data_IF_578413206656
#
_entry.id   IF_578413206656
#
_cell.length_a   1.000
_cell.length_b   1.000
_cell.length_c   1.000
_cell.angle_alpha   90.00
_cell.angle_beta   90.00
_cell.angle_gamma   90.00
#
_symmetry.space_group_name_H-M   'P 1'
#
loop_
_entity.id
_entity.type
_entity.pdbx_description
1 polymer ?
#
# COMPACT_ATOMS: atom_id res chain seq x y z
N UNK A 1 -76.73 64.65 40.11
CA UNK A 1 -76.05 64.33 41.21
C UNK A 1 -74.54 64.55 40.24
N UNK A 2 -73.86 66.11 40.91
CA UNK A 2 -72.68 66.38 41.14
C UNK A 2 -72.04 65.25 41.86
N UNK A 3 -70.68 64.89 41.85
CA UNK A 3 -69.68 65.85 41.62
C UNK A 3 -68.49 65.31 41.10
N UNK A 4 -67.88 66.60 39.86
CA UNK A 4 -66.16 66.73 40.65
C UNK A 4 -65.13 65.45 41.07
N UNK A 5 -64.01 65.67 39.88
CA UNK A 5 -62.67 66.61 40.87
C UNK A 5 -61.97 66.42 39.42
N UNK A 6 -61.34 67.41 38.99
CA UNK A 6 -60.10 67.99 39.62
C UNK A 6 -58.40 67.60 37.98
N UNK A 7 -58.71 68.22 36.71
CA UNK A 7 -57.94 69.14 36.60
C UNK A 7 -55.87 68.99 36.66
N UNK A 8 -55.67 69.48 35.97
CA UNK A 8 -53.95 69.44 36.12
C UNK A 8 -53.09 69.09 35.33
N UNK A 9 -52.41 68.70 34.35
CA UNK A 9 -51.87 70.22 34.15
C UNK A 9 -50.19 69.99 33.58
N UNK A 10 -50.11 71.16 32.36
CA UNK A 10 -48.64 71.46 31.55
C UNK A 10 -47.79 70.00 31.39
N UNK A 11 -47.38 70.29 30.08
CA UNK A 11 -46.62 70.87 29.40
C UNK A 11 -45.21 71.20 29.89
N UNK A 12 -44.28 70.52 29.65
CA UNK A 12 -42.54 71.08 29.68
C UNK A 12 -41.55 69.95 29.80
N UNK A 13 -40.12 69.88 28.75
CA UNK A 13 -39.27 69.23 28.64
C UNK A 13 -39.14 68.38 27.29
N UNK A 14 -38.85 68.09 26.76
CA UNK A 14 -37.72 68.72 26.29
C UNK A 14 -36.26 67.79 26.67
N UNK A 15 -36.03 66.00 26.53
CA UNK A 15 -34.94 65.99 27.15
C UNK A 15 -34.79 64.91 26.38
N UNK A 16 -33.43 64.52 25.64
CA UNK A 16 -33.34 63.27 25.22
C UNK A 16 -33.84 62.38 24.20
N UNK A 17 -34.07 62.73 23.31
CA UNK A 17 -33.22 61.66 22.07
C UNK A 17 -32.10 60.63 23.11
N UNK A 18 -32.31 59.23 23.73
CA UNK A 18 -31.42 58.91 24.20
C UNK A 18 -30.61 58.06 22.99
N UNK A 19 -30.02 58.89 21.96
CA UNK A 19 -28.93 58.53 21.61
C UNK A 19 -28.21 57.20 23.10
N UNK A 20 -28.61 56.21 22.83
CA UNK A 20 -27.77 55.03 23.07
C UNK A 20 -26.90 55.20 21.89
N UNK A 21 -25.50 55.86 22.48
CA UNK A 21 -23.67 55.19 22.06
C UNK A 21 -24.19 54.00 23.37
N UNK A 22 -24.96 52.94 22.56
CA UNK A 22 -24.23 51.81 22.64
C UNK A 22 -22.73 51.63 21.84
N UNK A 23 -21.62 51.85 22.86
CA UNK A 23 -20.61 51.91 22.95
C UNK A 23 -20.29 50.56 22.60
N UNK A 24 -20.45 50.64 20.84
CA UNK A 24 -19.59 49.51 20.21
C UNK A 24 -18.70 49.08 20.87
N UNK A 25 -18.15 48.50 21.45
CA UNK A 25 -17.02 47.89 22.11
C UNK A 25 -16.16 47.37 20.90
N UNK A 26 -15.14 48.51 20.38
CA UNK A 26 -15.03 48.23 18.83
C UNK A 26 -13.57 47.77 18.67
N UNK A 27 -13.65 46.32 18.61
CA UNK A 27 -12.24 45.23 18.51
C UNK A 27 -11.00 45.28 17.90
N UNK A 28 -10.28 45.37 18.84
CA UNK A 28 -8.70 45.82 18.27
C UNK A 28 -8.84 45.18 16.85
N UNK A 29 -7.31 45.11 16.23
CA UNK A 29 -7.40 44.15 14.91
C UNK A 29 -6.46 42.82 15.10
N UNK A 30 -6.11 42.66 16.64
CA UNK A 30 -5.69 40.99 17.12
C UNK A 30 -7.10 40.50 17.24
N UNK A 31 -7.97 40.57 17.88
CA UNK A 31 -8.98 40.46 18.06
C UNK A 31 -10.33 40.35 17.31
N UNK A 32 -10.08 40.98 15.81
CA UNK A 32 -10.67 41.19 14.28
C UNK A 32 -10.10 39.55 13.88
N UNK A 33 -8.61 39.52 14.14
CA UNK A 33 -8.28 38.57 13.45
C UNK A 33 -8.18 36.72 14.17
N UNK A 34 -8.12 37.44 15.07
CA UNK A 34 -8.86 36.18 16.11
C UNK A 34 -10.40 35.18 15.96
N UNK A 35 -11.13 36.40 15.83
CA UNK A 35 -12.88 36.23 15.30
C UNK A 35 -13.00 35.79 13.67
N UNK A 36 -11.66 36.14 13.25
CA UNK A 36 -11.73 35.90 12.18
C UNK A 36 -11.34 34.41 11.13
N UNK A 37 -9.91 33.95 11.80
CA UNK A 37 -10.13 32.41 12.23
C UNK A 37 -11.12 31.37 12.84
N UNK A 38 -11.64 31.73 13.52
CA UNK A 38 -12.70 31.16 14.56
C UNK A 38 -14.13 30.82 13.37
N UNK A 39 -14.45 32.47 12.87
CA UNK A 39 -15.48 32.26 11.30
C UNK A 39 -14.96 31.42 10.46
N UNK A 40 -14.00 31.63 9.92
CA UNK A 40 -13.38 30.95 8.95
C UNK A 40 -13.54 29.09 9.25
N UNK A 41 -12.82 28.93 10.43
CA UNK A 41 -12.40 27.09 10.62
C UNK A 41 -14.13 26.65 10.72
N UNK A 42 -15.30 27.77 11.36
CA UNK A 42 -16.52 27.27 11.22
C UNK A 42 -17.12 27.13 9.81
N UNK A 43 -16.56 27.93 9.20
CA UNK A 43 -17.42 28.17 7.74
C UNK A 43 -17.17 27.17 6.68
N UNK A 44 -15.84 26.53 6.89
CA UNK A 44 -14.91 25.38 6.45
C UNK A 44 -15.60 24.04 7.08
N UNK A 45 -16.06 24.02 8.05
CA UNK A 45 -16.59 23.27 9.20
C UNK A 45 -18.11 22.90 8.21
N UNK A 46 -18.58 23.70 7.80
CA UNK A 46 -19.75 23.71 7.23
C UNK A 46 -19.82 23.26 5.51
N UNK A 47 -19.01 23.85 5.20
CA UNK A 47 -18.77 23.68 3.61
C UNK A 47 -18.07 22.84 2.90
N UNK A 48 -17.26 22.23 3.82
CA UNK A 48 -16.65 20.65 3.39
C UNK A 48 -17.81 19.64 3.64
N UNK A 49 -18.05 19.30 2.53
CA UNK A 49 -18.27 18.01 2.37
C UNK A 49 -17.79 17.16 2.06
N UNK A 50 -17.29 16.38 2.72
CA UNK A 50 -16.37 14.76 2.87
C UNK A 50 -16.63 14.50 1.97
N UNK A 51 -18.01 13.82 1.41
CA UNK A 51 -18.61 12.75 1.09
C UNK A 51 -18.50 13.19 -0.58
N UNK A 52 -18.69 14.56 -0.74
CA UNK A 52 -18.47 14.88 -2.07
C UNK A 52 -16.94 15.20 -2.82
N UNK A 53 -16.14 15.09 -1.61
CA UNK A 53 -14.88 14.99 -2.22
C UNK A 53 -14.57 13.49 -2.96
N UNK A 54 -14.90 12.52 -1.84
CA UNK A 54 -15.04 11.19 -1.88
C UNK A 54 -15.52 10.39 -3.59
N UNK A 55 -16.69 11.42 -3.79
CA UNK A 55 -17.53 10.82 -4.75
C UNK A 55 -16.78 11.86 -6.36
N UNK A 56 -16.06 13.03 -6.26
CA UNK A 56 -15.02 13.66 -7.05
C UNK A 56 -13.95 12.67 -7.41
N UNK A 57 -13.39 11.93 -6.17
CA UNK A 57 -12.03 10.92 -6.63
C UNK A 57 -12.47 9.76 -6.75
N UNK A 58 -13.93 9.35 -7.25
CA UNK A 58 -14.42 7.85 -7.80
C UNK A 58 -14.39 7.11 -6.97
N UNK A 59 -14.14 7.45 -5.20
CA UNK A 59 -14.20 6.67 -4.23
C UNK A 59 -15.59 6.14 -3.14
N UNK A 60 -15.59 5.15 -3.02
CA UNK A 60 -16.86 4.60 -1.97
C UNK A 60 -16.83 5.18 -1.04
N UNK A 61 -18.11 5.59 -0.46
CA UNK A 61 -18.02 6.62 0.97
C UNK A 61 -18.57 5.20 2.09
N UNK A 62 -18.17 5.36 3.21
CA UNK A 62 -17.71 5.85 3.94
C UNK A 62 -16.05 5.20 3.26
N UNK A 63 -14.76 6.71 3.28
CA UNK A 63 -13.74 5.96 3.27
C UNK A 63 -12.82 5.32 4.20
N UNK A 64 -12.43 4.02 4.58
CA UNK A 64 -12.24 3.15 5.25
C UNK A 64 -10.89 3.09 5.17
N UNK A 65 -9.57 3.52 6.32
CA UNK A 65 -8.05 3.30 6.07
C UNK A 65 -7.91 1.34 6.07
N UNK A 66 -6.73 0.88 5.27
CA UNK A 66 -6.53 0.19 5.11
C UNK A 66 -6.28 -0.72 6.68
N UNK A 67 -6.34 -1.66 6.87
CA UNK A 67 -6.68 -2.85 8.22
C UNK A 67 -5.05 -2.85 8.65
N UNK A 68 -4.29 -3.39 8.08
CA UNK A 68 -3.08 -3.59 8.01
C UNK A 68 -1.89 -2.79 6.44
N UNK A 69 -0.50 -2.51 7.04
CA UNK A 69 0.94 -1.70 6.94
C UNK A 69 0.75 -2.17 5.84
N UNK A 70 1.35 -2.37 4.27
CA UNK A 70 2.00 -2.71 3.02
C UNK A 70 2.68 -3.85 3.55
N UNK A 71 3.98 -3.20 4.91
CA UNK A 71 4.93 -4.05 5.22
C UNK A 71 3.91 -5.73 5.60
N UNK A 72 3.07 -5.86 6.30
CA UNK A 72 2.60 -6.76 7.18
C UNK A 72 1.66 -7.44 5.87
N UNK A 73 0.98 -6.59 4.95
CA UNK A 73 1.04 -7.41 3.73
C UNK A 73 1.78 -8.40 2.77
N UNK A 74 3.30 -7.69 2.51
CA UNK A 74 4.19 -8.51 2.04
C UNK A 74 4.40 -9.43 2.95
N UNK A 75 4.72 -9.54 4.15
CA UNK A 75 4.85 -10.17 5.14
C UNK A 75 4.00 -11.98 4.72
N UNK A 76 2.64 -11.39 5.31
CA UNK A 76 1.61 -12.50 5.14
C UNK A 76 1.23 -13.10 4.03
N UNK A 77 2.05 -12.15 2.50
CA UNK A 77 2.03 -13.08 1.09
C UNK A 77 3.40 -13.73 1.27
N UNK A 78 4.13 -13.31 1.87
CA UNK A 78 5.48 -13.89 1.89
C UNK A 78 5.35 -15.78 2.44
N UNK A 79 4.54 -15.36 4.03
CA UNK A 79 4.77 -16.41 4.59
C UNK A 79 3.41 -17.39 3.87
N UNK A 80 2.73 -17.04 3.23
CA UNK A 80 1.49 -17.99 1.99
C UNK A 80 2.21 -18.26 1.33
N UNK A 81 2.89 -17.88 0.52
CA UNK A 81 3.95 -18.18 -1.00
C UNK A 81 4.64 -19.65 -0.79
N UNK A 82 5.80 -19.33 0.76
CA UNK A 82 6.43 -20.20 1.11
C UNK A 82 5.83 -21.49 1.57
N UNK A 83 4.54 -21.37 2.14
CA UNK A 83 3.79 -22.31 2.70
C UNK A 83 2.95 -23.17 1.55
N UNK A 84 2.69 -22.24 0.51
CA UNK A 84 2.48 -23.61 -0.78
C UNK A 84 3.73 -24.18 -1.41
N UNK A 85 5.21 -23.02 -1.73
CA UNK A 85 6.01 -23.97 -2.25
C UNK A 85 6.59 -25.10 -1.41
N UNK A 86 6.22 -25.30 0.39
CA UNK A 86 6.80 -26.11 0.44
C UNK A 86 5.20 -27.32 0.58
N UNK A 87 4.31 -27.02 0.71
CA UNK A 87 3.27 -27.74 0.10
C UNK A 87 3.60 -28.70 -1.62
N UNK A 88 4.17 -28.17 -2.32
CA UNK A 88 4.11 -28.40 -3.90
C UNK A 88 5.39 -29.47 -3.67
N UNK A 89 6.50 -28.90 -2.68
CA UNK A 89 7.92 -29.09 -3.23
C UNK A 89 8.17 -29.69 -1.85
N UNK A 90 7.49 -30.46 -0.83
CA UNK A 90 8.20 -30.95 0.59
C UNK A 90 9.36 -31.75 0.73
N UNK A 91 10.22 -31.29 2.02
CA UNK A 91 11.17 -31.93 2.31
C UNK A 91 11.28 -33.37 1.86
N UNK A 92 10.69 -33.79 2.69
CA UNK A 92 10.19 -35.75 2.48
C UNK A 92 10.63 -36.17 0.86
N UNK A 93 10.15 -35.01 -0.28
CA UNK A 93 11.14 -35.15 -1.90
C UNK A 93 12.38 -35.58 -1.55
N UNK A 94 13.13 -34.50 -0.84
CA UNK A 94 14.36 -34.86 -1.16
C UNK A 94 14.89 -35.95 -0.29
N UNK A 95 14.43 -36.48 0.73
CA UNK A 95 14.33 -37.80 1.67
C UNK A 95 14.40 -38.94 0.93
N UNK A 96 13.45 -39.00 -0.39
CA UNK A 96 13.35 -39.83 -1.43
C UNK A 96 14.26 -39.72 -2.45
N UNK A 97 15.21 -38.76 -3.08
CA UNK A 97 16.02 -38.75 -4.13
C UNK A 97 17.05 -39.17 -2.97
N UNK A 98 17.57 -38.97 -1.85
CA UNK A 98 18.78 -39.39 -1.24
C UNK A 98 18.54 -40.64 -1.25
N UNK A 99 17.21 -41.51 -0.93
CA UNK A 99 17.39 -42.94 -1.04
C UNK A 99 17.52 -43.67 -2.36
N UNK A 100 17.00 -42.85 -3.35
CA UNK A 100 16.65 -43.41 -5.05
C UNK A 100 18.17 -43.37 -5.18
N UNK A 101 18.99 -42.50 -4.82
CA UNK A 101 20.75 -41.96 -4.64
C UNK A 101 21.26 -43.23 -4.66
N UNK A 102 21.15 -43.60 -3.35
CA UNK A 102 21.57 -44.99 -2.08
C UNK A 102 21.14 -46.17 -3.50
N UNK A 103 19.89 -46.54 -3.64
CA UNK A 103 19.79 -47.32 -4.73
C UNK A 103 20.51 -47.61 -5.99
N UNK A 104 20.17 -46.40 -6.81
CA UNK A 104 20.83 -46.71 -7.84
C UNK A 104 22.62 -46.35 -8.10
N UNK A 105 23.11 -45.86 -7.13
CA UNK A 105 24.57 -45.97 -7.28
C UNK A 105 25.18 -47.12 -5.83
N UNK A 106 24.12 -47.72 -5.56
CA UNK A 106 24.90 -48.96 -4.87
C UNK A 106 26.15 -49.47 -5.42
N UNK A 107 27.35 -49.34 -4.58
CA UNK A 107 28.51 -50.01 -5.17
C UNK A 107 28.39 -51.64 -5.17
N UNK A 108 28.85 -52.18 -6.50
CA UNK A 108 28.54 -53.67 -6.73
C UNK A 108 29.90 -54.20 -6.12
N UNK A 109 30.19 -55.13 -5.36
CA UNK A 109 31.02 -56.26 -4.43
C UNK A 109 31.31 -57.40 -5.24
N UNK A 110 32.24 -57.83 -4.85
CA UNK A 110 32.69 -59.62 -5.54
C UNK A 110 31.96 -60.42 -4.54
N UNK A 111 31.09 -61.56 -5.26
CA UNK A 111 29.67 -62.20 -4.25
C UNK A 111 28.50 -61.49 -4.94
N UNK A 112 28.37 -60.07 -5.26
CA UNK A 112 26.72 -60.00 -5.21
C UNK A 112 26.27 -60.21 -6.93
N UNK A 113 25.28 -60.62 -6.89
CA UNK A 113 24.93 -61.35 -8.07
C UNK A 113 24.13 -59.75 -8.63
N UNK A 114 24.49 -59.95 -9.78
CA UNK A 114 24.29 -58.26 -11.23
C UNK A 114 23.44 -59.39 -12.73
N UNK A 115 22.91 -58.52 -13.07
CA UNK A 115 23.12 -58.54 -14.57
C UNK A 115 23.49 -57.28 -15.29
N UNK A 116 24.14 -57.34 -16.12
CA UNK A 116 24.84 -55.85 -16.84
C UNK A 116 24.67 -56.34 -18.20
N UNK A 117 24.16 -55.11 -19.40
CA UNK A 117 23.71 -55.43 -20.68
C UNK A 117 24.92 -55.09 -21.06
N UNK A 118 25.76 -55.50 -22.22
CA UNK A 118 27.02 -54.63 -22.53
C UNK A 118 26.21 -54.09 -23.99
N UNK A 119 26.89 -52.43 -23.88
CA UNK A 119 26.80 -51.60 -25.24
C UNK A 119 26.96 -51.74 -26.73
N UNK A 120 28.18 -52.90 -26.39
CA UNK A 120 28.17 -53.03 -28.20
C UNK A 120 27.36 -54.51 -28.34
N UNK A 121 27.16 -54.17 -29.78
CA UNK A 121 26.27 -55.19 -30.20
C UNK A 121 27.10 -56.55 -30.35
N UNK A 122 26.04 -57.66 -29.87
CA UNK A 122 24.63 -58.06 -30.27
C UNK A 122 24.20 -57.60 -29.00
N UNK A 123 24.65 -56.55 -27.69
CA UNK A 123 23.94 -56.30 -26.69
C UNK A 123 23.93 -57.56 -25.54
N UNK A 124 25.01 -58.12 -25.11
CA UNK A 124 24.41 -59.64 -24.64
C UNK A 124 24.60 -59.39 -23.22
N UNK A 125 23.61 -60.24 -22.52
CA UNK A 125 23.10 -59.70 -21.04
C UNK A 125 23.66 -60.80 -20.50
N UNK A 126 24.58 -60.21 -19.26
CA UNK A 126 25.69 -60.96 -18.69
C UNK A 126 24.95 -61.08 -16.80
N UNK A 127 24.48 -62.45 -16.20
CA UNK A 127 23.91 -62.55 -15.06
C UNK A 127 24.60 -63.50 -14.31
N UNK A 128 24.63 -62.80 -12.83
CA UNK A 128 25.38 -64.04 -12.28
C UNK A 128 26.14 -63.45 -11.15
N UNK A 129 26.82 -63.67 -10.17
CA UNK A 129 27.79 -63.38 -9.20
C UNK A 129 29.09 -63.17 -10.04
N UNK A 130 29.27 -61.82 -9.03
CA UNK A 130 30.52 -60.75 -9.41
C UNK A 130 31.39 -61.74 -8.72
N UNK A 131 32.77 -62.24 -9.80
CA UNK A 131 33.74 -63.05 -9.17
C UNK A 131 34.96 -62.64 -9.00
N UNK A 132 35.59 -61.58 -10.30
CA UNK A 132 36.25 -60.64 -9.80
C UNK A 132 36.27 -59.46 -10.54
N UNK A 133 36.86 -58.13 -10.16
CA UNK A 133 36.63 -57.25 -10.77
C UNK A 133 38.40 -56.42 -10.92
N UNK A 134 38.63 -55.89 -12.07
CA UNK A 134 39.96 -55.43 -12.24
C UNK A 134 40.06 -54.69 -13.48
N UNK A 135 40.67 -53.61 -13.56
CA UNK A 135 40.69 -52.42 -14.07
C UNK A 135 40.00 -52.39 -15.46
N UNK A 136 40.47 -53.50 -16.25
CA UNK A 136 40.01 -53.88 -17.83
C UNK A 136 39.15 -55.10 -17.62
N UNK A 137 38.67 -55.56 -17.04
CA UNK A 137 37.74 -56.36 -17.26
C UNK A 137 36.80 -56.74 -15.83
N UNK A 138 35.89 -57.82 -15.93
CA UNK A 138 35.26 -58.18 -14.92
C UNK A 138 35.04 -59.33 -15.14
N UNK A 139 34.74 -59.94 -14.62
CA UNK A 139 34.15 -61.68 -14.30
C UNK A 139 33.25 -61.91 -13.81
N UNK A 140 32.34 -62.56 -14.11
CA UNK A 140 30.43 -63.13 -14.00
C UNK A 140 30.37 -64.13 -13.99
N UNK A 141 29.96 -65.12 -13.39
CA UNK A 141 29.09 -66.03 -13.16
C UNK A 141 30.31 -67.21 -14.12
N UNK A 142 29.85 -67.61 -14.84
CA UNK A 142 30.42 -68.89 -15.89
C UNK A 142 30.77 -68.02 -17.29
N UNK A 143 30.19 -66.93 -17.53
CA UNK A 143 30.83 -65.74 -18.57
C UNK A 143 32.38 -65.69 -18.08
N UNK A 144 33.06 -65.52 -19.20
CA UNK A 144 34.59 -65.15 -19.33
C UNK A 144 34.78 -63.75 -18.77
N UNK A 145 35.59 -63.33 -19.01
CA UNK A 145 36.38 -61.85 -19.16
C UNK A 145 35.46 -60.94 -19.90
N UNK A 146 34.75 -60.45 -19.19
CA UNK A 146 33.89 -59.02 -19.96
C UNK A 146 35.04 -57.64 -19.88
N UNK A 147 35.17 -57.29 -20.83
CA UNK A 147 36.33 -56.04 -21.10
C UNK A 147 35.57 -54.56 -20.36
N UNK A 148 35.96 -53.73 -19.52
CA UNK A 148 34.94 -52.79 -18.87
C UNK A 148 34.65 -51.55 -19.73
N UNK A 149 35.13 -51.58 -21.09
CA UNK A 149 35.19 -50.96 -22.57
C UNK A 149 34.02 -51.36 -23.39
N UNK A 150 33.02 -52.69 -22.72
CA UNK A 150 32.15 -53.22 -23.08
C UNK A 150 30.96 -53.02 -22.14
N UNK A 151 30.96 -52.05 -21.04
CA UNK A 151 30.08 -51.98 -20.28
C UNK A 151 30.01 -50.47 -20.65
N UNK A 152 28.26 -50.24 -20.13
CA UNK A 152 28.03 -48.60 -20.07
C UNK A 152 28.62 -47.86 -18.98
N UNK A 153 29.13 -46.53 -18.68
CA UNK A 153 29.72 -46.18 -17.95
C UNK A 153 28.90 -45.66 -16.70
N UNK A 154 27.90 -45.89 -16.87
CA UNK A 154 26.68 -45.53 -15.42
C UNK A 154 26.93 -46.97 -14.39
N UNK A 155 26.77 -48.00 -15.14
CA UNK A 155 26.86 -49.43 -14.94
C UNK A 155 28.56 -49.58 -13.80
N UNK A 156 29.05 -49.21 -14.86
CA UNK A 156 30.74 -49.70 -14.86
C UNK A 156 31.33 -48.87 -13.24
N UNK A 157 30.80 -47.76 -13.48
CA UNK A 157 31.19 -47.21 -11.94
C UNK A 157 30.48 -47.67 -10.89
N UNK A 158 29.65 -48.64 -11.01
CA UNK A 158 29.06 -49.03 -9.63
C UNK A 158 30.23 -50.39 -9.11
N UNK A 159 31.55 -50.57 -9.78
CA UNK A 159 32.53 -51.02 -9.30
C UNK A 159 33.66 -50.57 -8.88
N UNK A 160 33.14 -49.37 -9.28
CA UNK A 160 34.38 -48.41 -8.22
C UNK A 160 33.70 -47.59 -6.88
N UNK A 161 34.37 -47.67 -6.07
CA UNK A 161 33.53 -46.67 -4.92
C UNK A 161 33.52 -45.56 -5.01
N UNK A 162 34.76 -44.81 -5.37
CA UNK A 162 35.09 -43.86 -5.20
C UNK A 162 34.25 -43.18 -6.94
N UNK A 163 34.24 -43.65 -7.80
CA UNK A 163 33.29 -43.42 -8.55
C UNK A 163 31.89 -43.29 -8.42
N UNK A 164 31.53 -44.27 -8.50
CA UNK A 164 30.06 -44.41 -7.72
C UNK A 164 29.65 -43.64 -6.28
N UNK A 165 30.36 -42.81 -5.58
CA UNK A 165 29.79 -42.01 -4.73
C UNK A 165 30.66 -40.69 -5.68
N UNK A 166 31.10 -40.04 -6.41
CA UNK A 166 31.29 -39.28 -7.07
C UNK A 166 29.79 -38.94 -8.37
N UNK A 167 29.57 -40.20 -8.71
CA UNK A 167 28.35 -39.91 -9.64
C UNK A 167 27.34 -40.00 -8.81
N UNK A 168 26.66 -40.55 -7.53
CA UNK A 168 26.38 -40.19 -6.51
C UNK A 168 25.94 -38.61 -5.77
N UNK A 169 27.03 -38.38 -6.08
CA UNK A 169 27.25 -36.53 -5.05
C UNK A 169 26.53 -35.74 -6.42
N UNK A 170 26.92 -35.79 -7.65
CA UNK A 170 26.80 -35.22 -8.72
C UNK A 170 25.07 -35.63 -9.34
N UNK A 171 24.85 -36.93 -9.01
CA UNK A 171 23.39 -36.71 -9.11
C UNK A 171 22.64 -36.17 -8.26
N UNK A 172 22.83 -35.97 -6.56
CA UNK A 172 22.46 -35.88 -5.72
C UNK A 172 21.91 -33.92 -5.65
N UNK A 173 23.36 -33.60 -6.08
CA UNK A 173 23.14 -32.02 -6.66
C UNK A 173 22.65 -31.29 -7.50
N UNK A 174 22.64 -32.33 -8.84
CA UNK A 174 21.60 -31.76 -9.92
C UNK A 174 19.97 -31.75 -8.91
N UNK A 175 20.19 -33.11 -8.75
CA UNK A 175 18.55 -33.29 -8.37
C UNK A 175 18.27 -32.27 -7.19
N UNK A 176 18.88 -32.28 -6.20
CA UNK A 176 18.77 -30.10 -5.71
C UNK A 176 18.96 -29.40 -6.05
N UNK A 177 19.27 -29.07 -7.18
CA UNK A 177 19.37 -27.34 -7.96
C UNK A 177 18.05 -27.86 -8.50
N UNK A 178 17.58 -28.70 -9.05
CA UNK A 178 16.35 -28.64 -9.90
C UNK A 178 15.16 -28.39 -9.02
N UNK A 179 15.29 -29.32 -7.67
CA UNK A 179 14.13 -29.44 -6.35
C UNK A 179 14.26 -27.96 -6.13
N UNK A 180 15.08 -27.20 -6.08
CA UNK A 180 15.18 -25.96 -5.20
C UNK A 180 14.70 -24.42 -6.33
N UNK A 181 14.83 -24.76 -7.75
CA UNK A 181 14.41 -23.63 -8.56
C UNK A 181 12.79 -24.12 -9.06
N UNK A 182 12.49 -25.37 -9.03
CA UNK A 182 11.14 -25.28 -9.00
C UNK A 182 10.30 -25.08 -7.74
N UNK A 183 10.58 -25.02 -6.51
CA UNK A 183 10.16 -24.59 -5.26
C UNK A 183 10.32 -23.20 -5.43
N UNK A 184 11.51 -22.31 -6.13
CA UNK A 184 11.91 -21.18 -6.25
C UNK A 184 10.18 -20.94 -6.88
N UNK A 185 10.33 -21.28 -8.23
CA UNK A 185 9.58 -21.38 -9.00
C UNK A 185 7.54 -20.74 -8.48
N UNK A 186 7.29 -21.80 -7.69
CA UNK A 186 6.07 -21.91 -7.49
C UNK A 186 5.62 -20.41 -6.28
N UNK A 187 7.09 -20.03 -5.35
CA UNK A 187 7.35 -18.60 -4.66
C UNK A 187 6.86 -18.00 -5.82
N UNK A 188 7.73 -17.54 -6.86
CA UNK A 188 7.84 -16.82 -7.44
C UNK A 188 6.55 -15.88 -8.18
N UNK A 189 5.94 -17.56 -8.90
CA UNK A 189 4.41 -17.04 -9.19
C UNK A 189 3.40 -17.00 -8.30
N UNK A 190 3.08 -17.46 -6.68
CA UNK A 190 2.36 -17.66 -5.71
C UNK A 190 2.43 -16.10 -4.90
N UNK A 191 3.21 -15.62 -5.12
CA UNK A 191 3.66 -14.55 -3.74
C UNK A 191 2.95 -12.90 -4.87
N UNK A 192 3.53 -12.79 -5.86
CA UNK A 192 2.86 -11.46 -6.54
C UNK A 192 1.70 -11.26 -7.03
N UNK A 193 0.54 -12.75 -6.86
CA UNK A 193 -0.39 -12.87 -7.05
C UNK A 193 -1.36 -12.51 -6.10
N UNK A 194 -0.99 -13.25 -4.47
CA UNK A 194 -1.41 -12.80 -3.76
C UNK A 194 -1.65 -11.59 -3.08
N UNK A 195 -0.19 -11.04 -3.18
CA UNK A 195 0.05 -9.68 -2.23
C UNK A 195 -0.85 -8.40 -3.16
N UNK A 196 -0.76 -8.65 -4.59
CA UNK A 196 -1.50 -8.15 -5.46
C UNK A 196 -3.02 -8.16 -4.94
N UNK A 197 -3.76 -9.15 -4.58
CA UNK A 197 -4.79 -8.94 -4.21
C UNK A 197 -5.14 -8.86 -2.78
N UNK A 198 -4.32 -9.29 -1.69
CA UNK A 198 -4.79 -8.62 -0.37
C UNK A 198 -4.61 -7.16 -0.45
N UNK A 199 -3.73 -6.53 -0.89
CA UNK A 199 -3.52 -4.78 -1.34
C UNK A 199 -4.47 -4.35 -1.46
N UNK A 200 -5.00 -4.94 -2.92
CA UNK A 200 -6.40 -4.31 -3.59
C UNK A 200 -7.82 -4.29 -2.26
N UNK A 201 -7.92 -5.79 -1.74
CA UNK A 201 -8.49 -5.88 -1.07
C UNK A 201 -8.82 -4.87 0.48
N UNK A 202 -7.92 -4.78 0.66
CA UNK A 202 -7.11 -3.69 1.51
C UNK A 202 -7.51 -2.31 1.69
N UNK A 203 -8.00 -1.77 0.44
CA UNK A 203 -7.71 -0.29 0.00
C UNK A 203 -6.07 0.11 -0.54
N UNK A 204 -5.69 -0.69 -0.64
CA UNK A 204 -4.12 -0.19 -1.81
C UNK A 204 -4.53 -0.02 -2.95
N UNK A 205 -3.44 0.93 -3.92
CA UNK A 205 -4.01 1.26 -5.19
C UNK A 205 -2.82 1.24 -5.42
N UNK A 206 -2.30 0.66 -7.02
CA UNK A 206 -0.90 1.18 -7.57
C UNK A 206 -1.08 2.47 -7.67
N UNK A 207 0.21 3.02 -8.23
CA UNK A 207 0.30 4.34 -8.57
C UNK A 207 0.20 4.30 -9.99
N UNK A 208 1.13 3.61 -10.33
CA UNK A 208 0.85 3.12 -11.92
C UNK A 208 0.48 1.74 -12.46
N UNK A 209 -1.11 1.90 -12.28
CA UNK A 209 -1.67 0.45 -12.96
C UNK A 209 -1.03 -0.43 -14.12
N UNK A 210 -0.31 -0.05 -15.05
CA UNK A 210 0.45 -0.62 -16.24
C UNK A 210 1.75 -0.88 -15.85
N UNK A 211 2.89 -0.54 -14.79
CA UNK A 211 3.75 -1.27 -14.69
C UNK A 211 3.88 -2.44 -14.40
N UNK A 212 4.91 -2.88 -15.17
CA UNK A 212 5.28 -4.51 -15.86
C UNK A 212 6.06 -4.84 -14.74
N UNK A 213 7.52 -3.71 -14.44
CA UNK A 213 8.71 -4.05 -13.80
C UNK A 213 8.50 -4.94 -12.42
N UNK A 214 9.39 -5.45 -11.90
CA UNK A 214 9.82 -6.20 -10.97
C UNK A 214 9.49 -5.19 -9.39
N UNK A 215 9.51 -3.87 -9.90
CA UNK A 215 9.50 -3.14 -8.84
C UNK A 215 7.92 -2.71 -8.38
N UNK A 216 6.99 -3.00 -9.29
CA UNK A 216 5.53 -2.93 -9.02
C UNK A 216 5.41 -3.23 -7.47
N UNK A 217 6.02 -4.19 -7.00
CA UNK A 217 5.65 -4.36 -5.66
C UNK A 217 6.01 -3.81 -4.56
N UNK A 218 7.10 -3.02 -5.00
CA UNK A 218 7.81 -1.80 -3.78
C UNK A 218 6.37 -1.16 -2.82
N UNK A 219 6.85 -0.76 -1.67
CA UNK A 219 5.45 0.26 -1.34
C UNK A 219 5.54 1.30 -1.98
N UNK A 220 6.81 2.21 -2.54
CA UNK A 220 6.53 3.61 -3.28
C UNK A 220 5.27 3.63 -4.44
N UNK A 221 5.16 2.32 -4.93
CA UNK A 221 4.25 2.28 -6.52
C UNK A 221 2.63 1.92 -5.72
N UNK A 222 3.03 2.07 -4.43
CA UNK A 222 1.47 1.74 -3.96
C UNK A 222 0.93 2.82 -2.79
N UNK A 223 -0.04 3.04 -2.80
CA UNK A 223 -0.85 4.20 -2.01
C UNK A 223 -2.17 3.67 -1.48
N UNK A 224 -2.47 3.78 -0.16
CA UNK A 224 -3.91 3.53 0.28
C UNK A 224 -4.73 5.11 -0.49
N UNK A 225 -6.17 4.09 -0.75
CA UNK A 225 -6.93 5.10 -0.93
C UNK A 225 -7.58 6.25 0.01
N UNK A 226 -7.35 5.90 0.80
CA UNK A 226 -7.85 7.04 2.71
C UNK A 226 -6.52 8.18 2.52
N UNK A 227 -5.29 7.91 2.03
CA UNK A 227 -4.31 8.93 1.91
C UNK A 227 -4.71 9.90 0.62
N UNK A 228 -5.04 9.19 -0.33
CA UNK A 228 -5.54 9.87 -1.60
C UNK A 228 -6.41 10.65 -1.65
N UNK A 229 -7.45 10.07 -0.64
CA UNK A 229 -8.79 10.96 -0.37
C UNK A 229 -8.23 11.95 1.31
N UNK A 230 -7.41 11.95 2.09
CA UNK A 230 -7.30 12.53 2.98
C UNK A 230 -6.60 13.98 2.80
N UNK A 231 -5.38 13.42 1.55
CA UNK A 231 -5.06 14.43 0.43
C UNK A 231 -5.80 15.76 0.24
N UNK A 232 -6.85 14.89 -0.96
CA UNK A 232 -8.10 16.05 -1.54
C UNK A 232 -8.75 16.67 -0.25
N UNK A 233 -8.61 15.96 0.80
CA UNK A 233 -9.49 16.73 2.03
C UNK A 233 -8.98 17.99 2.52
N UNK A 234 -7.65 17.65 2.40
CA UNK A 234 -6.83 19.08 3.02
C UNK A 234 -6.78 20.08 1.60
N UNK A 235 -6.57 19.91 0.70
CA UNK A 235 -6.76 20.62 -0.48
C UNK A 235 -7.96 21.08 -0.67
N UNK A 236 -9.05 20.93 -0.17
CA UNK A 236 -10.34 21.18 -0.22
C UNK A 236 -10.57 22.26 0.81
N UNK A 237 -10.30 21.67 1.54
CA UNK A 237 -10.23 22.79 2.99
C UNK A 237 -9.37 23.97 3.08
N UNK A 238 -8.06 23.87 2.66
CA UNK A 238 -7.05 25.01 2.29
C UNK A 238 -7.70 26.15 1.50
N UNK A 239 -8.64 25.71 0.03
CA UNK A 239 -9.30 26.62 -0.65
C UNK A 239 -10.27 27.14 -0.37
N UNK A 240 -11.10 26.07 0.53
CA UNK A 240 -12.11 26.75 1.70
C UNK A 240 -11.29 27.97 2.18
N UNK A 241 -10.62 27.70 3.26
CA UNK A 241 -10.12 28.54 4.10
C UNK A 241 -9.22 30.04 3.29
N UNK A 242 -9.07 29.99 2.03
CA UNK A 242 -8.55 30.99 1.52
C UNK A 242 -9.76 31.70 0.94
N UNK A 243 -10.79 31.25 0.45
CA UNK A 243 -11.63 32.24 -0.23
C UNK A 243 -12.79 32.81 1.20
N UNK A 244 -12.69 31.85 2.66
CA UNK A 244 -13.62 32.65 3.66
C UNK A 244 -12.31 33.51 4.25
N UNK A 245 -11.48 33.64 4.20
CA UNK A 245 -10.34 34.61 5.36
C UNK A 245 -10.94 35.72 4.36
N UNK A 246 -10.19 35.76 3.17
CA UNK A 246 -10.68 37.25 2.49
C UNK A 246 -11.97 37.60 3.05
N UNK A 247 -13.02 36.81 2.51
CA UNK A 247 -14.23 37.79 2.74
C UNK A 247 -14.90 38.02 4.05
N UNK A 248 -14.28 37.57 5.02
CA UNK A 248 -14.68 37.08 6.79
C UNK A 248 -13.64 38.28 7.13
N UNK A 249 -12.80 38.37 6.74
CA UNK A 249 -11.70 39.63 7.06
C UNK A 249 -11.74 41.32 6.94
N UNK A 250 -12.14 41.09 5.44
CA UNK A 250 -13.33 42.34 4.78
C UNK A 250 -14.37 42.70 5.90
N UNK A 251 -14.99 41.82 5.99
CA UNK A 251 -16.38 42.18 6.98
C UNK A 251 -16.02 42.53 8.37
N UNK A 252 -15.06 42.25 8.29
CA UNK A 252 -15.00 41.96 10.04
C UNK A 252 -14.04 43.40 10.64
N UNK A 253 -12.95 43.92 9.60
CA UNK A 253 -12.26 45.39 9.75
C UNK A 253 -13.38 46.34 9.02
N UNK A 254 -14.25 46.33 8.24
CA UNK A 254 -15.31 47.52 7.80
C UNK A 254 -16.06 47.28 8.76
N UNK A 255 -16.67 46.39 9.00
CA UNK A 255 -17.58 46.49 10.60
C UNK A 255 -17.36 46.87 11.67
N UNK A 256 -16.20 47.13 11.94
CA UNK A 256 -15.50 47.42 13.44
C UNK A 256 -14.87 48.82 12.87
N UNK A 257 -15.30 49.78 11.34
CA UNK A 257 -14.73 51.14 11.32
C UNK A 257 -13.03 50.86 11.21
N UNK A 258 -12.35 49.89 10.33
CA UNK A 258 -11.14 50.29 9.69
C UNK A 258 -11.53 50.24 8.27
N UNK A 259 -10.30 50.69 7.42
CA UNK A 259 -10.68 51.17 6.00
C UNK A 259 -9.12 50.25 5.60
N UNK A 260 -9.20 49.83 4.53
CA UNK A 260 -7.77 49.84 3.87
C UNK A 260 -7.18 50.36 2.92
N UNK A 261 -5.85 51.05 3.96
CA UNK A 261 -5.01 51.99 3.16
C UNK A 261 -3.87 51.41 2.50
N UNK A 262 -3.84 51.37 0.91
CA UNK A 262 -3.14 50.14 0.45
C UNK A 262 -2.91 49.00 0.41
N UNK A 263 -2.01 48.77 1.45
CA UNK A 263 -2.36 47.01 1.73
C UNK A 263 -2.38 46.95 3.40
N UNK A 264 -2.83 47.97 3.84
CA UNK A 264 -2.81 48.17 5.51
C UNK A 264 -4.39 48.62 5.66
N UNK A 265 -4.57 47.62 6.89
CA UNK A 265 -6.13 48.11 7.70
C UNK A 265 -5.82 49.31 8.38
N UNK A 266 -6.10 50.27 8.45
CA UNK A 266 -6.34 51.45 9.45
C UNK A 266 -7.49 51.92 9.78
N UNK A 267 -7.35 51.68 11.26
CA UNK A 267 -8.40 52.70 12.00
C UNK A 267 -9.01 53.96 11.43
N UNK A 268 -10.28 54.14 11.18
CA UNK A 268 -11.13 55.13 10.84
C UNK A 268 -10.87 56.11 12.18
N UNK A 269 -10.15 57.10 12.53
CA UNK A 269 -10.44 58.39 13.50
C UNK A 269 -11.57 59.14 13.64
N UNK A 270 -12.20 59.19 12.37
CA UNK A 270 -13.76 60.21 12.83
C UNK A 270 -14.34 59.47 11.76
N UNK A 271 -16.04 59.58 12.12
CA UNK A 271 -17.13 59.53 11.48
C UNK A 271 -17.44 59.85 10.03
N UNK A 272 -16.67 60.68 9.81
CA UNK A 272 -16.43 61.75 8.33
C UNK A 272 -15.47 60.86 7.23
N UNK A 273 -14.14 60.30 7.07
CA UNK A 273 -13.66 59.49 6.70
C UNK A 273 -14.04 58.40 5.52
N UNK A 274 -15.25 58.62 5.23
CA UNK A 274 -15.33 57.37 4.27
C UNK A 274 -15.30 58.03 2.84
N UNK A 275 -14.51 57.56 2.08
CA UNK A 275 -14.14 57.64 0.68
C UNK A 275 -15.50 56.72 0.06
N UNK A 276 -16.37 57.68 -0.05
CA UNK A 276 -17.32 56.94 -1.35
C UNK A 276 -17.34 57.03 -2.24
N UNK A 277 -15.88 55.94 -2.52
CA UNK A 277 -14.98 55.62 -3.63
C UNK A 277 -14.97 54.33 -4.39
N UNK A 278 -16.15 53.38 -4.90
CA UNK A 278 -15.83 52.27 -4.77
C UNK A 278 -16.77 50.91 -4.31
N UNK A 279 -17.83 51.37 -4.81
CA UNK A 279 -19.33 50.52 -4.38
C UNK A 279 -18.94 49.24 -5.73
N UNK A 280 -18.01 48.22 -4.84
CA UNK A 280 -18.03 47.03 -5.14
C UNK A 280 -19.08 46.13 -4.62
N UNK A 281 -20.37 46.72 -5.42
CA UNK A 281 -22.09 45.62 -4.90
C UNK A 281 -21.02 44.41 -4.77
N UNK A 282 -20.83 43.92 -3.40
CA UNK A 282 -20.75 42.53 -3.24
C UNK A 282 -22.01 41.96 -3.68
N UNK A 283 -21.87 40.59 -4.50
CA UNK A 283 -23.36 40.29 -5.05
C UNK A 283 -23.74 39.09 -3.53
N UNK A 284 -24.90 39.62 -2.44
CA UNK A 284 -25.50 39.24 -2.15
C UNK A 284 -25.91 38.18 -1.92
N UNK A 285 -25.55 37.48 -3.34
CA UNK A 285 -26.03 35.48 -3.62
C UNK A 285 -25.24 35.08 -3.10
N UNK A 286 -24.37 35.04 -2.86
CA UNK A 286 -23.42 34.05 -1.98
C UNK A 286 -23.18 33.54 -0.66
N UNK A 287 -23.50 34.00 0.22
CA UNK A 287 -23.77 33.59 1.69
C UNK A 287 -24.91 33.02 1.59
N UNK A 288 -26.10 33.22 0.50
CA UNK A 288 -27.43 32.31 0.10
C UNK A 288 -27.08 31.12 -0.81
N UNK A 289 -25.97 31.39 -1.06
CA UNK A 289 -25.84 29.81 -1.98
C UNK A 289 -24.92 28.86 -1.12
N UNK A 290 -24.72 29.16 -0.12
CA UNK A 290 -24.31 28.20 1.35
C UNK A 290 -25.38 27.93 2.38
N UNK A 291 -26.45 28.53 2.29
CA UNK A 291 -27.64 28.10 3.01
C UNK A 291 -28.72 27.05 2.99
N UNK A 292 -28.47 26.71 1.74
CA UNK A 292 -29.12 25.89 1.27
C UNK A 292 -29.11 24.29 1.12
N UNK A 293 -29.77 23.71 1.45
CA UNK A 293 -30.04 21.91 1.67
C UNK A 293 -28.90 21.13 2.86
#
# INVERSE_FOLDING_TARGET
MEPRVRLFGCLLLIGLIVVGQSSVTRMTADEIEELADLRVAEGVSRALDLRAVATGLGISWPVVPPRYSFDEHVHRSDEYAKARSRDAYPDSQLLALISEADEKFRPIRVGDQVEIRSIRPPHRIYKGAVQRVSPDAIRIGNYGQISTKDIDPDTLARFSEAECESRKRNYLRVQRDVFAMNRKDVYEREFPVKLKASLLEDGYVPKDPNERSKAFFLSVNWEAVSDRYEAACLEKKRGLEEELAEEILVELYESNGFALDGKRWRRLSRVHDFPLSGRHTMDRTFLERFRGE
#
